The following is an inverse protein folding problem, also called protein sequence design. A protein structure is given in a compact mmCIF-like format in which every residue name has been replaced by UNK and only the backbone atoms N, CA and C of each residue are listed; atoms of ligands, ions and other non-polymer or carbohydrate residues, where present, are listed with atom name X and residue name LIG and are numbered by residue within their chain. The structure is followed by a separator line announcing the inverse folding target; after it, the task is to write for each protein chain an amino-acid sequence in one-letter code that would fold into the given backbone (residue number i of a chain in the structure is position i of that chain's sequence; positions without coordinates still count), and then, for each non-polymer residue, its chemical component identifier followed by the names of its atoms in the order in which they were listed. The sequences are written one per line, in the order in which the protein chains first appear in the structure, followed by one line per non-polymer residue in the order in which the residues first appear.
data_IF_980179498417
#
_entry.id   IF_980179498417
#
_cell.length_a   1.000
_cell.length_b   1.000
_cell.length_c   1.000
_cell.angle_alpha   90.00
_cell.angle_beta   90.00
_cell.angle_gamma   90.00
#
_symmetry.space_group_name_H-M   'P 1'
#
loop_
_entity.id
_entity.type
_entity.pdbx_description
1 polymer ?
#
# COMPACT_ATOMS: atom_id res chain seq x y z
N UNK A 1 19.12 29.08 7.84
CA UNK A 1 19.58 29.00 6.27
C UNK A 1 19.63 27.49 5.79
N UNK A 2 19.29 27.36 4.54
CA UNK A 2 19.24 26.14 3.68
C UNK A 2 20.32 25.63 3.18
N UNK A 3 20.81 24.50 3.14
CA UNK A 3 21.59 24.15 2.08
C UNK A 3 21.41 24.28 0.98
N UNK A 4 21.61 25.32 0.08
CA UNK A 4 21.12 25.32 -1.10
C UNK A 4 21.34 24.29 -2.17
N UNK A 5 22.63 24.05 -2.22
CA UNK A 5 23.83 22.97 -2.50
C UNK A 5 23.67 21.93 -2.44
N UNK A 6 22.94 21.42 -1.28
CA UNK A 6 22.73 20.21 -1.08
C UNK A 6 21.63 19.24 -2.02
N UNK A 7 22.07 18.32 -3.39
CA UNK A 7 20.92 17.94 -3.85
C UNK A 7 20.88 16.56 -3.60
N UNK A 8 21.47 15.73 -2.87
CA UNK A 8 21.37 14.16 -2.07
C UNK A 8 21.84 14.71 -0.90
N UNK A 9 21.21 13.35 -0.06
CA UNK A 9 21.68 13.10 1.36
C UNK A 9 21.57 11.68 1.39
N UNK A 10 22.65 10.56 2.32
CA UNK A 10 22.38 9.62 2.95
C UNK A 10 22.36 9.68 4.23
N UNK A 11 21.44 8.92 4.26
CA UNK A 11 20.97 8.72 5.60
C UNK A 11 21.26 7.36 6.18
N UNK A 12 22.29 6.87 7.30
CA UNK A 12 22.29 5.17 7.54
C UNK A 12 21.95 4.82 8.69
N UNK A 13 21.80 3.50 8.86
CA UNK A 13 21.56 2.77 10.12
C UNK A 13 21.26 3.43 11.43
N UNK A 14 22.40 4.07 11.78
CA UNK A 14 23.01 4.70 12.77
C UNK A 14 22.32 6.22 13.08
N UNK A 15 21.68 6.31 12.37
CA UNK A 15 20.69 7.97 12.72
C UNK A 15 19.72 7.66 13.34
N UNK A 16 19.99 7.85 14.51
CA UNK A 16 18.29 7.27 15.64
C UNK A 16 17.41 8.54 15.44
N UNK A 17 17.76 9.86 14.96
CA UNK A 17 16.61 10.90 15.25
C UNK A 17 16.75 12.35 14.25
N UNK A 18 16.27 12.41 13.57
CA UNK A 18 15.95 13.47 12.45
C UNK A 18 15.03 14.63 13.08
N UNK A 19 15.92 15.59 13.71
CA UNK A 19 14.92 16.70 13.97
C UNK A 19 13.78 16.81 13.27
N UNK A 20 13.28 18.03 13.54
CA UNK A 20 11.83 18.80 12.89
C UNK A 20 12.33 20.02 11.99
N UNK A 21 11.93 19.75 10.74
CA UNK A 21 12.99 20.85 9.90
C UNK A 21 14.22 20.60 9.92
N UNK A 22 15.18 19.53 9.57
CA UNK A 22 16.38 19.22 9.47
C UNK A 22 16.86 19.54 7.98
N UNK A 23 15.95 19.71 7.07
CA UNK A 23 16.39 19.78 5.56
C UNK A 23 14.93 21.32 5.25
N UNK A 24 14.84 21.30 5.98
CA UNK A 24 13.84 23.21 5.61
C UNK A 24 14.72 23.90 4.75
N UNK A 25 14.52 24.68 3.86
CA UNK A 25 15.19 25.95 2.89
C UNK A 25 16.35 24.95 1.96
N UNK A 26 16.57 23.32 2.30
CA UNK A 26 17.04 22.47 1.10
C UNK A 26 16.77 22.76 -0.06
N UNK A 27 16.45 23.44 -0.69
CA UNK A 27 16.04 23.96 -2.03
C UNK A 27 16.78 22.59 -3.52
N UNK A 28 17.63 22.88 -3.44
CA UNK A 28 18.44 21.81 -4.12
C UNK A 28 18.65 20.10 -4.41
N UNK A 29 17.97 19.52 -2.87
CA UNK A 29 17.62 18.41 -2.61
C UNK A 29 16.73 17.91 -2.94
N UNK A 30 17.13 16.55 -4.13
CA UNK A 30 16.46 15.80 -4.73
C UNK A 30 16.43 14.77 -4.69
N UNK A 31 17.09 13.83 -3.79
CA UNK A 31 16.75 12.96 -3.27
C UNK A 31 18.02 12.50 -1.73
N UNK A 32 16.89 11.91 -0.61
CA UNK A 32 17.25 11.37 -0.03
C UNK A 32 17.02 9.75 -0.08
N UNK A 33 18.22 9.44 0.77
CA UNK A 33 18.37 7.99 0.37
C UNK A 33 18.24 7.55 2.32
N UNK A 34 17.58 6.68 2.27
CA UNK A 34 17.24 5.96 3.56
C UNK A 34 18.15 4.55 3.50
N UNK A 35 18.82 3.75 4.02
CA UNK A 35 19.71 2.54 4.14
C UNK A 35 19.05 1.93 5.58
N UNK A 36 18.06 0.67 5.20
CA UNK A 36 17.41 0.38 6.07
C UNK A 36 17.99 -1.44 6.78
N UNK A 37 19.23 -1.58 6.90
CA UNK A 37 20.00 -2.68 6.63
C UNK A 37 19.69 -3.73 7.52
N UNK A 38 20.16 -3.07 9.26
CA UNK A 38 20.19 -4.25 10.13
C UNK A 38 19.21 -3.92 11.11
N UNK A 39 17.86 -3.25 11.40
CA UNK A 39 16.72 -2.73 12.08
C UNK A 39 15.71 -2.39 11.74
N UNK A 40 15.47 -3.42 10.57
CA UNK A 40 14.06 -3.24 9.81
C UNK A 40 12.49 -3.12 10.39
N UNK A 41 12.99 -4.12 11.03
CA UNK A 41 11.48 -3.76 12.36
C UNK A 41 11.47 -2.78 13.36
N UNK A 42 12.57 -2.23 13.45
CA UNK A 42 12.87 -1.15 14.88
C UNK A 42 12.56 -0.01 13.26
N UNK A 43 13.26 -0.04 12.46
CA UNK A 43 12.83 1.13 11.77
C UNK A 43 11.08 1.16 11.64
N UNK A 44 10.64 0.55 10.89
CA UNK A 44 9.37 0.08 10.34
C UNK A 44 8.63 0.66 11.55
N UNK A 45 8.58 0.08 13.17
CA UNK A 45 7.94 0.38 13.93
C UNK A 45 8.04 2.22 14.48
N UNK A 46 9.18 2.79 14.74
CA UNK A 46 9.35 3.80 15.03
C UNK A 46 8.81 5.07 14.16
N UNK A 47 9.22 4.51 12.86
CA UNK A 47 9.15 5.91 11.92
C UNK A 47 10.46 6.77 11.92
N UNK A 48 10.13 7.75 11.10
CA UNK A 48 10.82 9.05 11.50
C UNK A 48 10.21 10.34 11.37
N UNK A 49 10.98 11.73 11.42
CA UNK A 49 10.01 12.85 11.57
C UNK A 49 9.70 13.27 10.17
N UNK A 50 8.50 13.80 9.77
CA UNK A 50 7.89 14.04 8.51
C UNK A 50 9.33 15.21 7.56
N UNK A 51 9.68 14.73 6.55
CA UNK A 51 10.76 15.44 5.78
C UNK A 51 9.97 15.98 4.95
N UNK A 52 9.87 17.68 5.14
CA UNK A 52 9.68 18.45 4.19
C UNK A 52 9.93 19.19 3.04
N UNK A 53 10.71 18.21 2.02
CA UNK A 53 11.40 18.36 1.19
C UNK A 53 11.10 18.13 0.23
N UNK A 54 10.44 18.96 -1.15
CA UNK A 54 9.90 18.63 -2.85
C UNK A 54 11.18 17.81 -3.70
N UNK A 55 11.14 16.44 -3.05
CA UNK A 55 12.64 15.76 -3.91
C UNK A 55 12.03 14.47 -3.29
N UNK A 56 12.65 13.62 -4.43
CA UNK A 56 11.65 11.71 -4.22
C UNK A 56 12.70 11.20 -3.34
N UNK A 57 12.38 10.20 -2.35
CA UNK A 57 12.82 9.99 -0.86
C UNK A 57 13.14 8.09 -1.63
N UNK A 58 14.21 7.88 -1.77
CA UNK A 58 14.62 6.80 -2.10
C UNK A 58 14.81 5.89 -0.92
N UNK A 59 14.54 4.65 -0.58
CA UNK A 59 15.05 3.82 0.39
C UNK A 59 15.74 2.02 0.30
N UNK A 60 16.43 2.07 0.70
CA UNK A 60 18.02 0.90 0.16
C UNK A 60 17.47 0.10 0.97
N UNK A 61 17.68 -1.29 1.13
CA UNK A 61 17.98 -2.62 1.91
C UNK A 61 19.00 -3.09 1.30
N UNK A 62 20.05 -3.51 1.76
CA UNK A 62 21.28 -3.59 1.07
C UNK A 62 21.85 -3.20 0.14
N UNK A 63 22.22 -2.22 0.19
CA UNK A 63 22.15 -1.10 -0.91
C UNK A 63 21.18 -1.40 -2.30
N UNK A 64 20.71 -1.90 -2.32
CA UNK A 64 19.46 -1.87 -3.24
C UNK A 64 18.40 -1.30 -3.26
N UNK A 65 18.06 -0.07 -4.25
CA UNK A 65 16.34 0.34 -4.14
C UNK A 65 15.96 -0.67 -3.96
N UNK A 66 14.12 0.26 -3.21
CA UNK A 66 13.29 -1.22 -3.16
C UNK A 66 12.38 -0.38 -4.11
N UNK A 67 12.01 -1.17 -4.41
CA UNK A 67 10.42 -0.97 -5.05
C UNK A 67 9.55 -1.53 -5.05
N UNK A 68 9.69 -2.66 -4.55
CA UNK A 68 8.46 -3.71 -3.47
C UNK A 68 8.66 -3.87 -1.76
N UNK A 69 7.73 -3.96 -1.20
CA UNK A 69 7.79 -4.48 0.07
C UNK A 69 7.09 -5.23 0.80
N UNK A 70 7.65 -6.02 1.05
CA UNK A 70 6.50 -7.00 2.35
C UNK A 70 7.03 -6.56 3.47
N UNK A 71 5.91 -6.23 4.51
CA UNK A 71 6.24 -5.84 5.58
C UNK A 71 6.30 -7.85 6.23
N UNK A 72 7.24 -7.56 7.42
CA UNK A 72 7.58 -8.70 8.06
C UNK A 72 6.65 -8.92 9.04
N UNK A 73 5.92 -10.24 9.10
CA UNK A 73 5.24 -10.91 9.58
C UNK A 73 4.49 -10.53 10.99
N UNK A 74 6.33 -10.38 12.00
CA UNK A 74 6.22 -9.84 13.00
C UNK A 74 5.82 -8.47 13.66
N UNK A 75 5.86 -7.74 12.17
CA UNK A 75 5.74 -5.84 13.14
C UNK A 75 4.09 -5.86 12.79
N UNK A 76 3.53 -5.62 13.88
CA UNK A 76 2.70 -5.13 14.19
C UNK A 76 2.11 -3.53 13.58
N UNK A 77 2.96 -2.86 14.06
CA UNK A 77 2.67 -1.13 13.79
C UNK A 77 3.46 -0.83 12.59
N UNK A 78 3.13 0.23 11.82
CA UNK A 78 3.89 1.09 10.90
C UNK A 78 4.57 2.64 11.67
N UNK A 79 5.50 3.13 11.91
CA UNK A 79 5.45 4.20 12.48
C UNK A 79 5.82 5.30 11.82
N UNK A 80 5.38 6.91 12.20
CA UNK A 80 4.97 7.97 11.59
C UNK A 80 5.95 7.98 10.21
N UNK A 81 5.54 8.24 9.07
CA UNK A 81 6.33 9.04 7.45
C UNK A 81 7.46 7.93 7.24
N UNK A 82 7.39 6.50 7.49
CA UNK A 82 8.32 5.41 7.52
C UNK A 82 8.45 5.50 5.70
N UNK A 83 7.79 5.62 5.27
CA UNK A 83 7.51 5.19 3.73
C UNK A 83 7.58 6.48 2.75
N UNK A 84 7.56 7.70 3.49
CA UNK A 84 6.74 9.29 3.01
C UNK A 84 7.86 9.57 2.09
N UNK A 85 7.23 9.55 0.87
CA UNK A 85 7.97 10.17 -0.30
C UNK A 85 8.45 8.68 -1.64
N UNK A 86 8.33 7.81 -0.81
CA UNK A 86 8.94 6.51 -1.55
C UNK A 86 8.18 6.66 -3.25
N UNK A 87 8.92 7.33 -3.99
CA UNK A 87 7.45 7.17 -5.33
C UNK A 87 8.21 6.27 -6.48
N UNK A 88 9.58 5.59 -6.05
CA UNK A 88 9.75 4.33 -6.57
C UNK A 88 9.17 3.01 -6.16
N UNK A 89 8.02 3.01 -4.91
CA UNK A 89 7.38 2.12 -4.56
C UNK A 89 6.76 1.95 -5.46
N UNK A 90 6.22 0.67 -5.91
CA UNK A 90 4.94 0.09 -6.75
C UNK A 90 4.78 -0.79 -6.18
N UNK A 91 4.54 -1.63 -5.11
CA UNK A 91 3.48 -2.86 -4.58
C UNK A 91 4.31 -2.80 -3.13
N UNK A 92 3.40 -3.12 -2.30
CA UNK A 92 3.43 -3.31 -0.73
C UNK A 92 2.60 -4.64 -0.13
N UNK A 93 3.11 -5.18 1.02
CA UNK A 93 2.39 -6.61 0.87
C UNK A 93 2.49 -6.02 2.65
N UNK A 94 1.00 -5.82 2.89
CA UNK A 94 0.64 -5.80 4.83
C UNK A 94 0.44 -7.13 5.59
N UNK A 95 1.15 -7.34 6.54
CA UNK A 95 0.85 -8.84 7.24
C UNK A 95 -0.14 -8.92 7.72
N UNK A 96 -1.12 -10.26 7.89
CA UNK A 96 -1.75 -10.24 8.88
C UNK A 96 -2.17 -9.57 10.12
N UNK A 97 -0.95 -9.53 10.76
CA UNK A 97 -1.46 -9.36 12.06
C UNK A 97 -0.40 -8.00 12.91
N UNK A 98 -0.92 -6.92 11.07
CA UNK A 98 -0.74 -5.48 11.14
C UNK A 98 -2.22 -4.85 12.19
N UNK A 99 -2.08 -3.88 12.76
CA UNK A 99 -2.95 -3.20 13.98
C UNK A 99 -3.04 -2.06 13.34
N UNK A 100 -1.60 -1.57 13.46
CA UNK A 100 -1.60 -0.34 13.56
C UNK A 100 -0.61 1.19 12.35
N UNK A 101 -1.20 1.67 11.32
CA UNK A 101 -0.80 1.94 10.40
C UNK A 101 -0.56 4.10 11.13
N UNK A 102 0.65 4.31 11.19
CA UNK A 102 0.48 5.40 11.53
C UNK A 102 0.83 6.41 10.66
N UNK A 103 0.43 8.24 11.09
CA UNK A 103 0.37 9.67 10.59
C UNK A 103 1.60 8.83 8.98
N UNK A 104 0.62 9.39 7.89
CA UNK A 104 1.62 9.56 6.82
C UNK A 104 2.22 8.31 6.10
N UNK A 105 2.55 7.49 6.28
CA UNK A 105 3.36 6.15 5.85
C UNK A 105 3.49 6.05 4.78
N UNK A 106 2.37 6.07 3.93
CA UNK A 106 2.98 5.82 2.32
C UNK A 106 2.58 7.31 1.81
N UNK A 107 2.27 8.79 2.71
CA UNK A 107 2.42 9.98 2.16
C UNK A 107 3.37 10.14 0.48
N UNK A 108 3.12 10.43 -0.50
CA UNK A 108 3.61 11.07 -1.44
C UNK A 108 4.45 9.56 -2.14
N UNK A 109 3.75 8.10 -2.08
CA UNK A 109 4.08 7.08 -2.78
C UNK A 109 3.62 6.71 -3.89
N UNK A 110 3.71 8.16 -5.13
CA UNK A 110 3.27 8.15 -6.35
C UNK A 110 3.85 6.96 -7.36
N UNK A 111 4.05 5.99 -6.90
CA UNK A 111 4.18 4.82 -7.88
C UNK A 111 3.29 3.49 -7.75
N UNK A 112 2.48 3.52 -6.23
CA UNK A 112 2.32 2.42 -5.83
C UNK A 112 1.03 2.33 -6.82
N UNK A 113 1.37 0.81 -6.96
CA UNK A 113 0.18 0.10 -8.21
C UNK A 113 -0.53 -0.96 -7.53
N UNK A 114 -0.24 -1.41 -6.41
CA UNK A 114 -0.60 -2.68 -5.92
C UNK A 114 -0.28 -2.53 -4.25
N UNK A 115 -1.49 -2.57 -3.05
CA UNK A 115 -0.97 -2.91 -1.83
C UNK A 115 -1.83 -4.33 -1.22
N UNK A 116 -1.40 -5.23 -1.30
CA UNK A 116 -2.50 -6.71 -0.66
C UNK A 116 -2.24 -6.01 1.12
N UNK A 117 -3.29 -6.61 1.25
CA UNK A 117 -3.63 -6.31 2.54
C UNK A 117 -4.27 -7.97 3.04
N UNK A 118 -3.15 -8.36 4.13
CA UNK A 118 -3.29 -9.71 4.72
C UNK A 118 -4.49 -9.68 6.25
N UNK A 119 -4.56 -8.64 6.49
CA UNK A 119 -4.97 -7.91 7.55
C UNK A 119 -6.88 -8.44 7.46
N UNK A 120 -7.58 -8.83 8.44
CA UNK A 120 -8.92 -8.77 8.60
C UNK A 120 -9.25 -7.32 8.52
N UNK A 121 -8.88 -6.61 9.84
CA UNK A 121 -9.09 -5.32 9.79
C UNK A 121 -7.73 -4.74 10.52
N UNK A 122 -7.11 -3.32 10.14
CA UNK A 122 -6.04 -2.58 10.33
C UNK A 122 -7.14 -1.54 11.71
N UNK A 123 -6.58 -1.76 12.87
CA UNK A 123 -7.44 -1.05 14.02
C UNK A 123 -7.37 -0.12 14.21
N UNK A 124 -6.12 0.68 13.66
CA UNK A 124 -5.80 2.43 13.94
C UNK A 124 -5.41 2.62 12.27
N UNK A 125 -5.78 3.59 11.59
CA UNK A 125 -4.96 4.29 10.69
C UNK A 125 -4.81 5.71 10.73
N UNK A 126 -4.03 5.84 10.77
CA UNK A 126 -3.63 7.47 11.23
C UNK A 126 -3.79 8.38 9.89
N UNK A 127 -3.36 9.31 10.07
CA UNK A 127 -4.13 10.55 8.92
C UNK A 127 -2.83 10.85 7.82
N UNK A 128 -3.75 11.10 6.70
CA UNK A 128 -2.48 11.58 5.59
C UNK A 128 -1.84 10.58 4.73
N UNK A 129 -2.23 8.80 5.44
CA UNK A 129 -1.71 7.62 4.76
C UNK A 129 -1.15 7.53 3.47
N UNK A 130 -2.24 7.70 2.76
CA UNK A 130 -1.97 7.47 1.22
C UNK A 130 -2.26 9.32 0.28
N UNK A 131 -1.72 10.09 1.41
CA UNK A 131 -2.08 11.17 0.63
C UNK A 131 -1.26 11.58 -0.86
N UNK A 132 -1.03 11.94 -2.07
CA UNK A 132 -0.04 11.73 -2.90
C UNK A 132 -0.07 10.47 -3.53
N UNK A 133 -0.89 9.68 -3.15
CA UNK A 133 -0.81 8.00 -4.22
C UNK A 133 -1.41 8.58 -5.51
N UNK A 134 -1.76 7.60 -6.14
CA UNK A 134 -2.42 7.71 -7.20
C UNK A 134 -3.93 6.68 -6.99
N UNK A 135 -4.93 7.25 -6.48
CA UNK A 135 -6.10 6.89 -6.01
C UNK A 135 -6.67 5.82 -7.39
N UNK A 136 -6.50 6.23 -8.74
CA UNK A 136 -7.13 5.44 -10.25
C UNK A 136 -6.12 4.49 -10.41
N UNK A 137 -4.65 4.82 -10.28
CA UNK A 137 -3.71 3.58 -10.86
C UNK A 137 -3.83 2.40 -9.69
N UNK A 138 -3.62 2.85 -8.51
CA UNK A 138 -3.27 1.92 -7.52
C UNK A 138 -4.93 0.50 -7.12
N UNK A 139 -4.69 -0.48 -7.20
CA UNK A 139 -5.40 -1.37 -6.62
C UNK A 139 -5.08 -2.04 -5.22
N UNK A 140 -6.04 -1.78 -4.27
CA UNK A 140 -5.69 -2.54 -3.10
C UNK A 140 -6.54 -3.26 -2.65
N UNK A 141 -5.71 -4.64 -2.41
CA UNK A 141 -6.32 -6.13 -2.59
C UNK A 141 -6.51 -6.27 -0.90
N UNK A 142 -8.07 -6.88 -0.52
CA UNK A 142 -8.05 -7.23 0.81
C UNK A 142 -8.28 -8.37 0.82
N UNK A 143 -8.66 -9.00 2.28
CA UNK A 143 -9.19 -10.41 2.63
C UNK A 143 -11.15 -10.52 2.06
N UNK A 144 -11.72 -11.59 1.64
CA UNK A 144 -12.58 -11.63 1.12
C UNK A 144 -13.20 -11.25 2.60
N UNK A 145 -14.64 -11.00 2.47
CA UNK A 145 -15.39 -10.56 3.63
C UNK A 145 -15.37 -9.60 3.75
N UNK A 146 -14.30 -8.53 3.64
CA UNK A 146 -13.86 -7.43 4.02
C UNK A 146 -13.59 -5.65 3.48
N UNK A 147 -14.47 -6.18 2.60
CA UNK A 147 -14.37 -4.72 1.33
C UNK A 147 -15.17 -3.29 2.11
N UNK A 148 -16.25 -3.75 2.30
CA UNK A 148 -17.01 -2.56 3.00
C UNK A 148 -15.75 -1.70 4.81
N UNK A 149 -15.46 -2.51 5.19
CA UNK A 149 -14.43 -2.16 6.19
C UNK A 149 -13.00 -1.36 5.71
N UNK A 150 -12.63 -1.87 4.31
CA UNK A 150 -11.66 -0.76 3.64
C UNK A 150 -12.42 0.19 3.14
N UNK A 151 -13.19 -0.16 2.55
CA UNK A 151 -13.92 1.45 1.87
C UNK A 151 -14.09 2.28 2.59
N UNK A 152 -14.73 1.78 3.87
CA UNK A 152 -15.02 2.83 4.96
C UNK A 152 -14.26 3.61 5.97
N UNK A 153 -12.61 3.22 5.41
CA UNK A 153 -11.19 3.58 6.15
C UNK A 153 -10.39 4.54 5.41
N UNK A 154 -9.59 4.53 5.52
CA UNK A 154 -8.42 5.25 4.54
C UNK A 154 -8.17 4.60 3.51
N UNK A 155 -8.03 3.16 3.60
CA UNK A 155 -8.01 2.39 2.16
C UNK A 155 -8.94 2.87 1.27
N UNK A 156 -10.69 3.64 1.31
CA UNK A 156 -11.32 4.11 0.57
C UNK A 156 -10.79 5.90 -0.44
N UNK A 157 -9.52 5.84 0.11
CA UNK A 157 -8.89 6.37 -1.00
C UNK A 157 -8.78 6.39 -2.11
N UNK A 158 -8.67 5.03 -2.27
CA UNK A 158 -8.08 4.14 -4.03
C UNK A 158 -9.54 4.16 -4.05
N UNK A 159 -9.92 4.19 -5.64
CA UNK A 159 -11.29 3.76 -6.54
C UNK A 159 -11.14 2.16 -6.52
N UNK A 160 -10.03 1.41 -6.42
CA UNK A 160 -10.05 0.03 -7.06
C UNK A 160 -9.81 -0.62 -5.44
N UNK A 161 -10.48 -1.27 -5.55
CA UNK A 161 -10.07 -2.12 -4.05
C UNK A 161 -10.93 -3.96 -4.23
N UNK A 162 -10.60 -4.67 -3.91
CA UNK A 162 -10.62 -6.15 -5.03
C UNK A 162 -10.59 -6.75 -3.54
N UNK A 163 -11.36 -7.55 -3.33
CA UNK A 163 -11.51 -9.34 -2.29
C UNK A 163 -10.71 -10.18 -2.72
N UNK A 164 -9.50 -10.75 -2.21
CA UNK A 164 -8.87 -12.08 -2.71
C UNK A 164 -8.84 -12.78 -1.71
N UNK A 165 -8.98 -14.28 -1.60
CA UNK A 165 -8.39 -15.25 -0.55
C UNK A 165 -7.22 -15.58 -0.16
N UNK A 166 -6.99 -15.00 1.14
CA UNK A 166 -5.73 -14.67 2.22
C UNK A 166 -5.39 -16.39 2.40
N UNK A 167 -5.75 -17.92 2.12
CA UNK A 167 -5.65 -18.25 2.51
C UNK A 167 -4.65 -19.40 2.17
N UNK A 168 -4.33 -19.01 0.66
CA UNK A 168 -2.84 -19.39 0.57
C UNK A 168 -3.30 -20.86 -0.46
N UNK A 169 -4.02 -21.28 -0.12
CA UNK A 169 -5.02 -22.30 -1.10
C UNK A 169 -5.26 -21.91 -2.48
N UNK A 170 -4.43 -21.02 -3.21
CA UNK A 170 -4.53 -21.76 -4.36
C UNK A 170 -5.27 -23.16 -4.76
N UNK A 171 -6.04 -23.00 -4.72
CA UNK A 171 -7.25 -24.22 -5.16
C UNK A 171 -6.80 -24.20 -6.57
N UNK A 172 -5.52 -24.75 -7.25
CA UNK A 172 -5.00 -25.45 -8.28
C UNK A 172 -6.89 -26.37 -9.05
N UNK A 173 -7.65 -26.44 -8.34
CA UNK A 173 -8.66 -27.23 -8.93
C UNK A 173 -8.32 -27.35 -10.30
N UNK A 174 -7.19 -28.01 -10.90
CA UNK A 174 -7.97 -28.60 -12.94
C UNK A 174 -8.81 -29.17 -12.53
N UNK A 175 -9.84 -28.43 -12.44
CA UNK A 175 -11.61 -28.86 -12.29
C UNK A 175 -12.26 -27.97 -13.73
N UNK A 176 -12.22 -28.46 -14.36
CA UNK A 176 -12.96 -27.86 -15.81
C UNK A 176 -14.69 -27.28 -15.43
N UNK A 177 -15.00 -28.16 -14.50
CA UNK A 177 -16.26 -27.33 -13.69
C UNK A 177 -16.39 -25.90 -12.66
N UNK A 178 -15.46 -24.96 -12.85
CA UNK A 178 -16.16 -23.71 -12.32
C UNK A 178 -16.98 -22.91 -12.88
N UNK A 179 -18.04 -23.07 -11.96
CA UNK A 179 -19.78 -22.78 -12.71
C UNK A 179 -19.94 -21.36 -12.06
N UNK A 180 -20.22 -20.28 -12.96
CA UNK A 180 -21.28 -18.88 -12.65
C UNK A 180 -22.63 -19.08 -11.33
N UNK A 181 -22.08 -18.64 -10.64
CA UNK A 181 -23.06 -19.06 -9.13
C UNK A 181 -24.09 -17.55 -8.85
N UNK A 182 -23.51 -16.91 -8.98
CA UNK A 182 -23.98 -15.11 -9.08
C UNK A 182 -23.78 -14.44 -10.10
N UNK A 183 -24.46 -13.22 -10.77
CA UNK A 183 -24.11 -11.88 -11.40
C UNK A 183 -24.78 -10.59 -10.86
N UNK A 184 -24.09 -9.97 -10.71
CA UNK A 184 -24.20 -8.34 -10.34
C UNK A 184 -24.37 -7.07 -11.50
N UNK A 185 -24.79 -6.18 -11.49
CA UNK A 185 -23.93 -4.81 -12.26
C UNK A 185 -23.30 -4.39 -11.14
N UNK A 186 -22.69 -3.29 -11.65
CA UNK A 186 -21.55 -2.23 -10.57
C UNK A 186 -21.79 -1.21 -9.70
N UNK A 187 -23.56 -1.64 -9.67
CA UNK A 187 -24.05 -0.59 -8.85
C UNK A 187 -24.57 -1.94 -7.38
N UNK A 188 -24.08 -3.32 -8.25
CA UNK A 188 -24.66 -4.03 -6.72
C UNK A 188 -25.59 -5.30 -7.04
N UNK A 189 -26.81 -4.19 -7.69
CA UNK A 189 -27.90 -5.12 -8.08
C UNK A 189 -27.57 -6.59 -8.63
N UNK A 190 -28.20 -7.73 -8.25
CA UNK A 190 -28.24 -9.04 -9.05
C UNK A 190 -29.16 -9.57 -10.29
N UNK A 191 -28.19 -9.64 -11.35
CA UNK A 191 -28.51 -10.24 -12.30
C UNK A 191 -28.86 -11.03 -12.67
N UNK A 192 -30.10 -11.43 -13.49
CA UNK A 192 -30.73 -13.19 -14.02
C UNK A 192 -29.95 -13.20 -15.08
N UNK A 193 -29.18 -12.55 -16.05
CA UNK A 193 -28.64 -12.63 -17.27
C UNK A 193 -27.20 -11.99 -16.81
N UNK A 194 -26.84 -12.13 -18.39
CA UNK A 194 -25.37 -10.90 -18.71
C UNK A 194 -26.56 -9.81 -19.38
N UNK A 195 -25.56 -8.46 -18.61
CA UNK A 195 -26.34 -6.76 -19.13
C UNK A 195 -25.16 -6.54 -19.61
N UNK A 196 -25.42 -5.95 -21.10
CA UNK A 196 -24.23 -5.20 -21.53
C UNK A 196 -23.91 -4.39 -20.67
N UNK A 197 -22.48 -3.88 -20.93
CA UNK A 197 -21.96 -3.22 -20.14
C UNK A 197 -20.86 -4.67 -19.24
N UNK A 198 -20.18 -3.73 -18.16
CA UNK A 198 -19.24 -4.62 -16.94
C UNK A 198 -20.35 -4.69 -15.98
N UNK A 199 -20.04 -6.62 -15.72
CA UNK A 199 -20.71 -7.24 -15.20
C UNK A 199 -19.83 -7.33 -13.99
N UNK A 200 -20.11 -8.10 -12.67
CA UNK A 200 -19.25 -8.25 -11.30
C UNK A 200 -20.00 -9.74 -11.37
N UNK A 201 -19.41 -11.25 -11.71
CA UNK A 201 -19.74 -12.15 -11.73
C UNK A 201 -18.68 -12.98 -10.33
N UNK A 202 -19.78 -14.02 -9.96
CA UNK A 202 -19.13 -15.04 -8.54
C UNK A 202 -19.49 -16.30 -9.16
N UNK A 203 -18.14 -17.11 -9.02
CA UNK A 203 -18.02 -18.40 -9.26
C UNK A 203 -17.99 -19.34 -7.72
N UNK A 204 -18.58 -20.59 -8.55
CA UNK A 204 -18.85 -21.81 -7.42
C UNK A 204 -17.17 -21.84 -6.37
N UNK A 205 -16.32 -21.80 -6.85
CA UNK A 205 -14.66 -21.39 -6.38
C UNK A 205 -14.67 -20.31 -5.56
N UNK A 206 -16.09 -19.70 -5.19
CA UNK A 206 -15.72 -18.21 -4.65
C UNK A 206 -15.08 -17.16 -5.17
N UNK A 207 -14.31 -17.26 -6.28
CA UNK A 207 -13.72 -16.08 -7.37
C UNK A 207 -14.65 -15.46 -7.89
N UNK A 208 -14.46 -13.98 -7.84
CA UNK A 208 -15.34 -12.95 -8.51
C UNK A 208 -14.35 -12.51 -9.69
N UNK A 209 -14.86 -12.14 -10.43
CA UNK A 209 -14.13 -11.86 -12.29
C UNK A 209 -15.07 -10.29 -13.00
N UNK A 210 -14.57 -9.67 -13.26
CA UNK A 210 -15.31 -8.41 -13.78
C UNK A 210 -15.12 -8.92 -15.53
N UNK A 211 -16.52 -8.99 -15.81
CA UNK A 211 -16.79 -9.84 -17.34
C UNK A 211 -17.33 -7.99 -18.04
N UNK A 212 -16.66 -7.87 -19.04
CA UNK A 212 -17.42 -7.07 -19.84
C UNK A 212 -18.20 -8.20 -21.15
N UNK A 213 -19.63 -7.76 -21.06
CA UNK A 213 -20.45 -7.82 -21.64
C UNK A 213 -21.05 -7.16 -22.97
N UNK A 214 -20.50 -7.53 -24.48
CA UNK A 214 -20.99 -6.52 -25.45
C UNK A 214 -22.26 -6.66 -26.37
#
# INVERSE_FOLDING_TARGET
MGCIGLTSITLTSGITKIGDGAFVGCSGLKEVRFCINDNLDTYLTKGHPYINVNCDIKYYINDKEITSIEIPSNVTTLGNYVFQGCSGLTSLTLPAGITEISEGVFKGCSGLTSIYVYAEKVQKIGSDVFVGCDAKKCTVYVPMGTYDYYWLSEFGYFENIVEFDVTGIDKTTTSTDVEEVARYSVDGQRLSAPTKGLNIVKYSDGSVKKVAVR
#
